data_IF_872373955597
#
_entry.id   IF_872373955597
#
_cell.length_a   1.000
_cell.length_b   1.000
_cell.length_c   1.000
_cell.angle_alpha   90.00
_cell.angle_beta   90.00
_cell.angle_gamma   90.00
#
_symmetry.space_group_name_H-M   'P 1'
#
loop_
_entity.id
_entity.type
_entity.pdbx_description
1 polymer ?
#
# COMPACT_ATOMS: atom_id res chain seq x y z
N UNK A 1 -21.28 11.35 14.93
CA UNK A 1 -22.39 10.68 14.27
C UNK A 1 -22.15 9.65 13.93
N UNK A 2 -21.37 8.24 14.98
CA UNK A 2 -20.55 7.15 14.33
C UNK A 2 -22.00 6.23 13.29
N UNK A 3 -21.46 6.59 12.38
CA UNK A 3 -22.55 5.25 10.97
C UNK A 3 -22.41 4.06 11.97
N UNK A 4 -22.97 2.90 12.18
CA UNK A 4 -23.19 1.65 11.94
C UNK A 4 -22.16 1.16 10.73
N UNK A 5 -21.45 0.18 11.31
CA UNK A 5 -20.16 -0.64 10.63
C UNK A 5 -21.19 -1.24 8.82
N UNK A 6 -22.56 -1.41 9.50
CA UNK A 6 -23.29 -1.88 8.18
C UNK A 6 -23.70 -0.93 7.56
N UNK A 7 -24.16 0.18 7.80
CA UNK A 7 -24.62 1.49 7.34
C UNK A 7 -23.45 1.94 6.27
N UNK A 8 -22.42 1.77 6.94
CA UNK A 8 -21.42 2.38 5.95
C UNK A 8 -20.98 1.64 5.13
N UNK A 9 -20.99 0.00 5.03
CA UNK A 9 -20.99 -0.93 3.40
C UNK A 9 -21.99 -0.97 2.82
N UNK A 10 -22.93 -1.09 3.50
CA UNK A 10 -24.73 -0.67 2.09
C UNK A 10 -24.11 0.49 1.31
N UNK A 11 -24.14 1.76 1.71
CA UNK A 11 -23.79 2.85 0.85
C UNK A 11 -22.90 2.95 0.39
N UNK A 12 -22.04 1.73 0.19
CA UNK A 12 -20.79 1.57 -1.14
C UNK A 12 -21.28 1.60 -2.42
N UNK A 13 -20.87 2.30 -3.39
CA UNK A 13 -20.93 2.04 -4.62
C UNK A 13 -20.76 0.17 -5.47
N UNK A 14 -21.21 0.12 -5.85
CA UNK A 14 -21.39 -1.39 -6.67
C UNK A 14 -19.78 -2.00 -7.40
N UNK A 15 -19.16 -3.03 -6.46
CA UNK A 15 -17.70 -3.60 -7.20
C UNK A 15 -16.57 -2.60 -6.43
N UNK A 16 -16.53 -1.57 -5.61
CA UNK A 16 -15.72 -0.95 -4.99
C UNK A 16 -14.98 -1.87 -4.06
N UNK A 17 -15.49 -2.52 -3.34
CA UNK A 17 -14.80 -3.41 -2.12
C UNK A 17 -13.80 -4.15 -2.94
N UNK A 18 -14.42 -4.82 -4.06
CA UNK A 18 -13.56 -5.80 -4.93
C UNK A 18 -12.90 -4.95 -5.55
N UNK A 19 -12.97 -3.87 -6.27
CA UNK A 19 -11.57 -3.24 -6.86
C UNK A 19 -10.70 -3.17 -5.46
N UNK A 20 -10.76 -2.51 -4.47
CA UNK A 20 -10.48 -2.10 -3.15
C UNK A 20 -9.32 -3.54 -3.12
N UNK A 21 -9.97 -4.36 -2.64
CA UNK A 21 -9.50 -5.80 -2.60
C UNK A 21 -8.31 -5.91 -3.30
N UNK A 22 -8.74 -6.23 -5.00
CA UNK A 22 -7.64 -6.87 -6.33
C UNK A 22 -6.25 -5.10 -5.74
N UNK A 23 -6.50 -4.34 -5.52
CA UNK A 23 -5.59 -3.27 -5.54
C UNK A 23 -4.45 -3.64 -4.12
N UNK A 24 -5.40 -4.09 -2.88
CA UNK A 24 -4.09 -4.40 -1.88
C UNK A 24 -3.93 -5.87 -1.77
N UNK A 25 -4.44 -6.75 -2.48
CA UNK A 25 -3.58 -7.76 -3.06
C UNK A 25 -2.42 -7.42 -3.79
N UNK A 26 -2.75 -6.98 -4.81
CA UNK A 26 -1.54 -6.31 -5.76
C UNK A 26 -0.07 -5.77 -4.70
N UNK A 27 -0.75 -5.23 -3.98
CA UNK A 27 0.44 -4.64 -3.31
C UNK A 27 0.86 -5.64 -2.35
N UNK A 28 0.41 -6.37 -1.56
CA UNK A 28 0.75 -7.74 -0.73
C UNK A 28 2.05 -8.48 -1.73
N UNK A 29 1.29 -8.99 -3.12
CA UNK A 29 2.09 -9.72 -4.06
C UNK A 29 3.27 -8.93 -4.04
N UNK A 30 3.52 -7.58 -4.96
CA UNK A 30 4.38 -6.49 -5.03
C UNK A 30 5.57 -6.74 -3.49
N UNK A 31 5.34 -7.17 -2.49
CA UNK A 31 5.86 -6.87 -0.93
C UNK A 31 6.31 -8.63 -1.05
N UNK A 32 5.55 -9.30 -1.49
CA UNK A 32 6.00 -11.04 -1.53
C UNK A 32 7.37 -10.77 -2.57
N UNK A 33 7.31 -10.33 -3.66
CA UNK A 33 8.15 -10.27 -4.81
C UNK A 33 9.66 -9.52 -3.88
N UNK A 34 9.58 -8.39 -3.97
CA UNK A 34 10.37 -7.53 -2.66
C UNK A 34 11.02 -8.62 -1.91
N UNK A 35 10.38 -8.95 -1.26
CA UNK A 35 10.76 -10.11 0.19
C UNK A 35 11.83 -11.08 -0.89
N UNK A 36 11.30 -12.13 -1.50
CA UNK A 36 11.65 -12.90 -2.12
C UNK A 36 13.32 -12.44 -2.65
N UNK A 37 13.09 -11.64 -3.60
CA UNK A 37 14.15 -10.85 -4.10
C UNK A 37 15.59 -10.38 -3.32
N UNK A 38 14.90 -9.61 -2.20
CA UNK A 38 15.80 -9.73 -0.86
C UNK A 38 16.58 -10.85 -0.25
N UNK A 39 15.80 -11.81 -0.02
CA UNK A 39 16.23 -12.98 0.31
C UNK A 39 17.10 -13.62 -0.94
N UNK A 40 17.00 -13.60 -2.17
CA UNK A 40 17.83 -14.02 -2.91
C UNK A 40 19.55 -13.18 -3.21
N UNK A 41 19.46 -11.98 -2.84
CA UNK A 41 20.28 -10.70 -2.53
C UNK A 41 21.56 -11.30 -1.40
N UNK A 42 20.23 -11.31 -0.36
CA UNK A 42 21.11 -11.65 1.35
C UNK A 42 21.96 -13.01 0.67
N UNK A 43 21.66 -14.15 0.32
CA UNK A 43 21.97 -15.30 0.02
C UNK A 43 22.98 -15.22 -1.08
N UNK A 44 23.05 -14.45 -1.94
CA UNK A 44 24.70 -13.91 -2.95
C UNK A 44 24.20 -14.85 -4.12
N UNK A 45 22.79 -15.62 -4.30
CA UNK A 45 22.46 -15.82 -5.61
C UNK A 45 22.15 -14.71 -6.73
N UNK A 46 21.83 -13.38 -6.03
CA UNK A 46 21.48 -12.26 -7.11
C UNK A 46 22.87 -11.29 -6.47
N UNK A 47 23.75 -10.79 -7.15
CA UNK A 47 24.37 -9.46 -7.11
C UNK A 47 24.24 -8.23 -7.40
N UNK A 48 24.00 -7.50 -6.59
CA UNK A 48 23.28 -6.02 -6.32
C UNK A 48 24.35 -5.19 -6.17
N UNK A 49 25.57 -5.24 -7.16
CA UNK A 49 26.31 -4.68 -7.45
C UNK A 49 26.61 -3.04 -8.30
N UNK A 50 26.65 -2.29 -8.31
CA UNK A 50 26.50 -0.65 -9.09
C UNK A 50 26.69 -1.18 -10.63
N UNK A 51 25.64 -1.41 -11.35
CA UNK A 51 25.69 -1.62 -12.89
C UNK A 51 25.47 -3.02 -13.15
N UNK A 52 25.05 -3.70 -12.42
CA UNK A 52 24.50 -5.18 -12.65
C UNK A 52 23.16 -5.27 -12.97
N UNK A 53 22.82 -6.76 -13.15
CA UNK A 53 21.08 -6.67 -14.03
C UNK A 53 20.56 -6.82 -12.49
N UNK A 54 21.11 -7.00 -10.85
CA UNK A 54 20.06 -7.19 -9.99
C UNK A 54 20.21 -5.88 -9.18
N UNK A 55 21.39 -4.84 -9.98
CA UNK A 55 20.88 -3.82 -9.21
C UNK A 55 19.69 -3.24 -10.07
N UNK A 56 19.61 -3.32 -10.98
CA UNK A 56 18.51 -2.99 -12.03
C UNK A 56 17.03 -3.52 -11.42
N UNK A 57 17.23 -5.02 -11.28
CA UNK A 57 15.93 -5.86 -10.73
C UNK A 57 15.11 -5.01 -9.74
N UNK A 58 16.33 -4.64 -8.62
CA UNK A 58 16.20 -4.27 -7.24
C UNK A 58 15.35 -2.85 -7.05
N UNK A 59 16.44 -1.83 -8.22
CA UNK A 59 14.97 -0.67 -8.56
C UNK A 59 14.05 -0.97 -8.75
N UNK A 60 13.88 -1.87 -9.97
CA UNK A 60 12.47 -1.95 -10.79
C UNK A 60 11.34 -2.77 -9.88
N UNK A 61 11.92 -3.48 -8.14
CA UNK A 61 11.09 -4.26 -8.11
C UNK A 61 10.59 -3.37 -6.81
N UNK A 62 11.82 -2.26 -5.98
CA UNK A 62 11.11 -1.42 -5.32
C UNK A 62 10.23 -0.57 -6.03
N UNK A 63 10.28 -0.03 -7.56
CA UNK A 63 9.43 1.10 -8.04
C UNK A 63 8.55 0.28 -8.23
N UNK A 64 7.85 -0.77 -8.67
CA UNK A 64 6.93 -1.50 -8.55
C UNK A 64 5.91 -1.76 -7.21
N UNK A 65 6.68 -1.75 -5.90
CA UNK A 65 5.63 -1.65 -4.52
C UNK A 65 5.21 -1.06 -4.64
N UNK A 66 6.43 0.64 -4.93
CA UNK A 66 6.21 2.07 -4.96
C UNK A 66 4.75 2.80 -5.37
N UNK A 67 4.47 2.08 -6.69
CA UNK A 67 3.47 2.17 -7.64
C UNK A 67 2.09 1.33 -6.96
N UNK A 68 2.66 0.16 -6.78
CA UNK A 68 1.06 -0.56 -6.06
C UNK A 68 0.40 0.06 -4.54
N UNK A 69 1.84 0.67 -3.96
CA UNK A 69 1.19 1.11 -2.60
C UNK A 69 0.17 2.18 -2.99
N UNK A 70 0.87 3.41 -3.45
CA UNK A 70 0.09 4.43 -4.18
C UNK A 70 -1.26 4.36 -4.85
N UNK A 71 -1.35 3.40 -5.86
CA UNK A 71 -2.65 2.77 -6.26
C UNK A 71 -3.08 2.46 -5.61
N UNK A 72 -2.81 1.36 -4.62
CA UNK A 72 -3.98 1.09 -3.52
C UNK A 72 -4.54 2.15 -2.63
N UNK A 73 -3.48 3.00 -1.82
CA UNK A 73 -3.85 4.29 -1.53
C UNK A 73 -5.09 5.51 -2.13
N UNK A 74 -4.73 5.51 -3.60
CA UNK A 74 -5.52 6.06 -4.01
C UNK A 74 -7.03 5.63 -4.46
N UNK A 75 -7.17 4.38 -4.88
CA UNK A 75 -8.10 3.35 -5.11
C UNK A 75 -8.86 3.83 -3.64
N UNK A 76 -8.43 3.70 -2.44
CA UNK A 76 -9.05 3.48 -1.27
C UNK A 76 -9.77 5.26 -0.63
N UNK A 77 -9.33 5.67 -1.37
CA UNK A 77 -10.04 7.31 -1.45
C UNK A 77 -10.69 7.73 -2.32
N UNK A 78 -10.67 7.29 -4.22
CA UNK A 78 -11.14 7.32 -4.91
C UNK A 78 -11.85 6.27 -5.64
N UNK A 79 -13.01 6.15 -6.59
CA UNK A 79 -13.58 5.32 -7.13
C UNK A 79 -14.22 5.39 -8.21
N UNK A 80 -14.17 5.60 -9.61
CA UNK A 80 -14.84 5.88 -10.89
C UNK A 80 -14.35 7.41 -10.67
N UNK A 81 -13.49 8.23 -10.48
CA UNK A 81 -13.44 9.59 -10.43
C UNK A 81 -14.49 10.28 -8.98
N UNK A 82 -15.07 9.43 -8.16
CA UNK A 82 -16.10 9.59 -7.05
C UNK A 82 -15.15 9.56 -5.95
N UNK A 83 -15.04 10.57 -5.09
CA UNK A 83 -14.23 10.74 -3.64
C UNK A 83 -15.19 9.90 -2.52
N UNK A 84 -14.11 8.40 -2.06
CA UNK A 84 -15.22 7.84 -0.63
C UNK A 84 -14.90 8.80 0.26
N UNK A 85 -16.18 8.79 1.03
CA UNK A 85 -16.62 9.39 2.55
C UNK A 85 -15.49 7.87 3.57
N UNK A 86 -15.21 8.37 4.26
CA UNK A 86 -15.36 7.13 5.52
C UNK A 86 -14.29 6.06 4.85
N UNK A 87 -13.33 6.36 3.97
CA UNK A 87 -12.32 5.57 3.24
C UNK A 87 -10.97 4.70 4.56
N UNK A 88 -11.34 5.78 5.12
CA UNK A 88 -9.91 4.60 6.55
C UNK A 88 -10.66 3.72 6.98
N UNK A 89 -11.73 3.47 7.32
CA UNK A 89 -12.48 3.16 8.70
C UNK A 89 -13.34 1.65 7.70
N UNK A 90 -13.22 1.66 6.30
CA UNK A 90 -13.80 0.44 5.08
C UNK A 90 -12.61 -0.37 5.22
N UNK A 91 -12.65 -1.88 6.39
CA UNK A 91 -11.59 -2.93 6.15
C UNK A 91 -12.05 -4.08 5.07
N UNK A 92 -11.22 -4.28 4.19
CA UNK A 92 -11.92 -5.22 2.86
C UNK A 92 -11.10 -6.31 3.25
N UNK A 93 -10.22 -6.73 3.95
CA UNK A 93 -9.36 -7.82 4.70
C UNK A 93 -10.24 -8.05 5.76
N UNK A 94 -10.65 -9.49 6.23
CA UNK A 94 -10.42 -9.52 7.32
C UNK A 94 -9.64 -10.03 8.21
N UNK A 95 -9.34 -9.71 9.97
CA UNK A 95 -7.91 -9.86 10.73
C UNK A 95 -7.98 -10.79 10.33
N UNK A 96 -8.17 -12.28 10.23
CA UNK A 96 -7.82 -13.39 10.00
C UNK A 96 -6.85 -13.19 8.41
N UNK A 97 -7.70 -12.66 7.28
CA UNK A 97 -6.64 -12.38 6.35
C UNK A 97 -5.18 -11.61 6.10
N UNK A 98 -5.45 -10.52 7.11
CA UNK A 98 -4.24 -9.66 7.50
C UNK A 98 -3.30 -10.26 7.97
N UNK A 99 -3.53 -11.36 8.81
CA UNK A 99 -2.43 -12.55 9.71
C UNK A 99 -1.67 -13.44 8.65
N UNK A 100 -2.98 -13.83 8.15
CA UNK A 100 -2.37 -14.66 7.46
C UNK A 100 -1.07 -14.13 6.25
N UNK A 101 -1.66 -13.05 5.42
CA UNK A 101 -0.47 -12.15 4.80
C UNK A 101 0.85 -11.61 5.21
N UNK A 102 0.59 -11.10 6.64
CA UNK A 102 1.70 -10.29 7.55
C UNK A 102 2.32 -11.82 7.62
N UNK A 103 2.31 -13.32 7.74
CA UNK A 103 3.00 -14.43 8.22
C UNK A 103 4.45 -14.79 7.50
N UNK A 104 4.15 -14.66 6.14
CA UNK A 104 5.25 -14.46 5.37
C UNK A 104 6.50 -13.47 5.59
N UNK A 105 5.94 -12.50 5.59
CA UNK A 105 6.71 -11.28 5.49
C UNK A 105 7.80 -11.13 7.17
N UNK A 106 6.83 -11.65 7.91
CA UNK A 106 7.46 -11.98 9.60
C UNK A 106 8.44 -12.90 10.01
N UNK A 107 7.91 -14.45 8.98
CA UNK A 107 9.05 -15.08 8.44
C UNK A 107 10.92 -14.60 8.33
N UNK A 108 10.22 -14.09 6.92
CA UNK A 108 11.38 -13.62 5.92
C UNK A 108 12.30 -12.42 6.72
N UNK A 109 11.47 -11.29 7.30
CA UNK A 109 12.54 -10.33 8.48
C UNK A 109 13.56 -10.65 9.00
N UNK A 110 13.91 -11.46 9.90
CA UNK A 110 15.05 -11.46 10.35
C UNK A 110 16.47 -11.92 9.15
N UNK A 111 15.66 -12.40 8.37
CA UNK A 111 16.85 -12.93 6.96
C UNK A 111 17.39 -11.98 6.21
N UNK A 112 16.47 -10.83 6.45
CA UNK A 112 16.66 -9.85 5.25
C UNK A 112 16.90 -8.72 5.69
N UNK A 113 17.07 -8.05 7.17
CA UNK A 113 16.93 -7.11 7.74
C UNK A 113 17.98 -5.77 7.08
N UNK A 114 18.80 -6.05 6.79
CA UNK A 114 19.71 -4.95 6.02
C UNK A 114 19.05 -4.41 4.60
N UNK A 115 18.33 -4.81 4.07
CA UNK A 115 18.31 -4.74 2.61
C UNK A 115 16.41 -4.40 3.14
N UNK A 116 15.43 -4.82 3.85
CA UNK A 116 14.68 -4.03 4.92
C UNK A 116 14.81 -2.68 4.89
N UNK A 117 16.18 -2.40 5.80
CA UNK A 117 15.99 -1.01 6.13
C UNK A 117 16.13 -0.04 5.02
N UNK A 118 16.76 -0.66 4.03
CA UNK A 118 16.67 0.31 2.28
C UNK A 118 15.45 0.54 2.45
N UNK A 119 14.37 -1.02 1.78
CA UNK A 119 13.36 -0.28 1.81
C UNK A 119 12.23 0.02 2.77
N UNK A 120 12.40 0.37 4.00
CA UNK A 120 11.57 1.06 4.42
C UNK A 120 12.09 2.67 4.69
N UNK A 121 13.45 3.03 4.19
CA UNK A 121 13.77 4.27 3.84
C UNK A 121 12.98 5.28 2.88
N UNK A 122 12.77 4.38 1.68
CA UNK A 122 11.68 4.69 0.52
C UNK A 122 10.29 4.65 0.12
N UNK A 123 10.08 3.62 1.21
CA UNK A 123 8.51 2.93 0.60
C UNK A 123 7.85 4.10 2.04
N UNK A 124 8.71 4.79 3.36
CA UNK A 124 7.57 5.49 4.13
C UNK A 124 7.83 6.94 3.74
N UNK A 125 8.78 7.76 2.80
CA UNK A 125 8.52 9.38 2.13
C UNK A 125 7.37 8.80 0.97
N UNK A 126 7.23 7.77 0.27
CA UNK A 126 6.40 7.61 -0.38
C UNK A 126 5.05 7.06 -0.11
N UNK A 127 4.70 6.68 1.18
CA UNK A 127 4.00 6.74 2.02
C UNK A 127 2.85 7.97 2.58
N UNK A 128 4.17 8.66 2.64
CA UNK A 128 3.53 10.21 3.50
C UNK A 128 3.15 10.98 2.33
N UNK A 129 3.95 10.89 1.29
CA UNK A 129 4.09 11.87 0.15
C UNK A 129 2.40 11.44 -0.41
N UNK A 130 2.06 9.93 -0.74
CA UNK A 130 1.21 9.18 -1.22
C UNK A 130 -0.18 10.05 -0.39
N UNK A 131 -0.24 9.85 0.73
CA UNK A 131 -1.02 10.23 1.99
C UNK A 131 -1.63 12.19 1.89
N UNK A 132 -0.29 12.83 1.60
CA UNK A 132 -0.77 14.22 1.23
C UNK A 132 -1.15 14.44 -0.26
N UNK A 133 -0.59 13.35 -1.36
CA UNK A 133 -1.23 14.01 -2.64
C UNK A 133 -2.39 13.94 -2.72
N UNK A 134 -2.61 12.45 -2.55
CA UNK A 134 -3.85 11.68 -2.56
C UNK A 134 -5.58 12.42 -1.39
N UNK A 135 -4.84 13.27 -0.76
CA UNK A 135 -5.64 13.79 0.55
C UNK A 135 -6.70 15.14 -0.76
N UNK A 136 -7.99 14.48 -0.81
CA UNK A 136 -9.37 15.27 -1.75
C UNK A 136 -8.63 16.39 -0.44
N UNK A 137 -8.85 17.99 -1.27
CA UNK A 137 -8.78 18.72 -0.51
C UNK A 137 -10.11 18.63 -0.11
N UNK A 138 -10.56 18.77 0.97
CA UNK A 138 -11.68 18.19 1.86
C UNK A 138 -12.30 19.39 1.42
N UNK A 139 -14.08 19.34 1.29
CA UNK A 139 -14.76 20.01 1.46
C UNK A 139 -14.46 20.36 2.68
N UNK A 140 -14.60 19.95 3.49
CA UNK A 140 -13.93 20.57 5.02
C UNK A 140 -13.17 21.94 5.01
N UNK A 141 -11.99 22.19 3.67
CA UNK A 141 -11.45 23.27 3.88
C UNK A 141 -12.07 24.40 2.81
N UNK A 142 -12.97 24.01 2.53
CA UNK A 142 -14.04 24.97 1.59
C UNK A 142 -14.78 25.45 2.54
N UNK A 143 -15.42 24.54 3.50
CA UNK A 143 -16.36 24.97 4.65
C UNK A 143 -15.76 25.76 5.51
N UNK A 144 -14.26 25.50 5.25
CA UNK A 144 -13.92 26.40 6.83
C UNK A 144 -13.19 27.94 6.01
N UNK A 145 -13.12 28.29 5.04
CA UNK A 145 -12.61 28.98 4.07
C UNK A 145 -14.13 29.78 3.65
N UNK A 146 -15.58 29.60 3.93
CA UNK A 146 -16.80 30.19 4.00
C UNK A 146 -16.64 30.61 5.58
N UNK A 147 -16.25 30.34 6.29
CA UNK A 147 -16.30 30.67 7.42
C UNK A 147 -15.23 31.97 8.64
N UNK A 148 -14.41 32.62 7.53
CA UNK A 148 -13.68 33.52 8.01
C UNK A 148 -13.71 34.72 6.58
#
# INVERSE_FOLDING_TARGET
MDMDNKELYENLPEGYLEQRRKRDLRYVWSLYAYCVFSVLVTYGILSTERGTIGSLLFYGVMGINVITMMTSFTNKRIYNNIPMPNHGDIKVFTKKEVLLYALPIIIILPFIFGTMYRYLSFIVPAYVAASIFTRPRDAFDKARERHY
#
